data_IF_283472422910
#
_entry.id   IF_283472422910
#
_cell.length_a   1.000
_cell.length_b   1.000
_cell.length_c   1.000
_cell.angle_alpha   90.00
_cell.angle_beta   90.00
_cell.angle_gamma   90.00
#
_symmetry.space_group_name_H-M   'P 1'
#
loop_
_entity.id
_entity.type
_entity.pdbx_description
1 polymer ?
#
# COMPACT_ATOMS: atom_id res chain seq x y z
N UNK A 1 59.14 14.22 23.46
CA UNK A 1 60.23 14.43 22.47
C UNK A 1 60.52 16.34 22.06
N UNK A 2 61.59 16.33 22.54
CA UNK A 2 62.63 17.45 22.41
C UNK A 2 61.90 18.75 22.47
N UNK A 3 61.75 19.41 23.48
CA UNK A 3 62.85 20.46 24.34
C UNK A 3 63.65 21.73 23.29
N UNK A 4 62.72 22.84 23.80
CA UNK A 4 63.88 24.05 24.56
C UNK A 4 63.47 25.21 24.53
N UNK A 5 63.27 25.35 25.83
CA UNK A 5 63.61 26.79 26.72
C UNK A 5 64.98 26.56 27.23
N UNK A 6 65.49 27.73 28.22
CA UNK A 6 65.16 29.04 27.76
C UNK A 6 66.38 30.01 27.79
N UNK A 7 66.27 31.52 27.97
CA UNK A 7 66.85 32.98 29.01
C UNK A 7 67.59 33.71 28.50
N UNK A 8 67.02 35.05 29.34
CA UNK A 8 67.88 35.98 29.67
C UNK A 8 68.50 37.24 28.50
N UNK A 9 68.64 38.22 29.05
CA UNK A 9 69.45 38.91 30.13
C UNK A 9 69.46 39.30 31.31
N UNK A 10 70.52 39.67 31.88
CA UNK A 10 70.94 40.39 33.22
C UNK A 10 72.29 40.94 33.01
N UNK A 11 71.90 41.95 33.68
CA UNK A 11 73.07 43.02 34.26
C UNK A 11 74.41 42.78 34.78
N UNK A 12 75.53 43.11 34.40
CA UNK A 12 76.34 43.89 35.47
C UNK A 12 78.04 43.62 35.32
N UNK A 13 78.57 45.24 34.96
CA UNK A 13 79.93 45.56 35.94
C UNK A 13 81.45 45.27 35.59
N UNK A 14 81.55 45.94 35.11
CA UNK A 14 83.08 47.11 35.89
C UNK A 14 84.68 46.64 35.17
N UNK A 15 85.30 47.58 35.41
CA UNK A 15 86.42 48.27 35.93
C UNK A 15 87.89 48.77 34.93
N UNK A 16 88.71 49.37 35.04
CA UNK A 16 89.81 49.71 34.60
C UNK A 16 89.74 51.29 33.75
N UNK A 17 90.44 52.32 34.77
CA UNK A 17 91.38 53.37 34.90
C UNK A 17 92.43 53.84 34.09
N UNK A 18 92.25 55.12 34.39
CA UNK A 18 93.77 56.17 34.62
C UNK A 18 93.34 57.72 34.53
N UNK A 19 93.56 58.13 35.94
CA UNK A 19 94.65 58.96 35.75
C UNK A 19 94.93 60.29 35.05
N UNK A 20 94.82 61.66 35.32
CA UNK A 20 95.88 62.30 36.94
C UNK A 20 95.28 63.92 36.91
N UNK A 21 94.93 64.29 38.19
CA UNK A 21 95.47 65.48 38.36
C UNK A 21 95.20 66.84 37.90
N UNK A 22 94.97 67.94 38.40
CA UNK A 22 95.19 68.58 39.91
C UNK A 22 96.18 69.69 39.34
N UNK A 23 96.57 70.95 39.81
CA UNK A 23 95.76 71.97 40.98
C UNK A 23 96.60 73.74 40.44
N UNK A 24 95.66 74.54 40.59
CA UNK A 24 95.74 75.63 41.24
C UNK A 24 97.23 76.53 41.11
N UNK A 25 97.06 77.81 40.83
CA UNK A 25 97.38 78.99 41.48
C UNK A 25 98.61 79.87 41.09
N UNK A 26 98.03 81.43 41.00
CA UNK A 26 98.71 82.40 41.16
C UNK A 26 100.29 83.20 40.70
N UNK A 27 99.75 84.19 40.74
CA UNK A 27 100.31 85.73 41.12
C UNK A 27 101.28 86.64 40.28
N UNK A 28 101.24 88.07 40.01
CA UNK A 28 102.27 88.58 40.48
C UNK A 28 103.00 89.68 39.75
N UNK A 29 103.10 90.89 39.30
CA UNK A 29 104.36 91.70 39.31
C UNK A 29 105.16 91.77 38.13
N UNK A 30 105.05 93.14 37.49
CA UNK A 30 105.65 94.43 37.47
C UNK A 30 106.98 94.53 37.73
N UNK A 31 107.65 95.62 36.45
CA UNK A 31 108.86 96.31 36.55
C UNK A 31 108.23 97.67 35.12
N UNK A 32 108.43 98.85 35.62
CA UNK A 32 109.41 100.00 35.46
C UNK A 32 110.78 100.11 34.78
N UNK A 33 110.82 101.52 34.04
CA UNK A 33 110.79 102.55 34.17
C UNK A 33 111.98 103.68 33.15
N UNK A 34 111.91 104.85 32.72
CA UNK A 34 112.53 105.95 32.69
C UNK A 34 112.18 107.09 32.15
N UNK A 35 112.23 107.82 32.13
CA UNK A 35 112.68 109.16 32.66
C UNK A 35 112.52 110.46 31.77
N UNK A 36 112.81 111.26 31.65
CA UNK A 36 113.41 112.58 32.51
C UNK A 36 112.88 114.22 32.27
N UNK A 37 111.93 115.19 32.94
CA UNK A 37 112.24 116.31 33.28
C UNK A 37 112.53 117.70 32.36
N UNK A 38 112.01 118.23 32.80
CA UNK A 38 111.88 119.79 32.30
C UNK A 38 110.81 120.89 33.14
N UNK A 39 111.26 121.36 33.43
CA UNK A 39 110.13 123.04 33.56
C UNK A 39 108.95 123.51 33.57
N UNK A 40 107.87 123.83 34.39
CA UNK A 40 106.69 124.16 34.10
C UNK A 40 107.15 125.83 34.21
N UNK A 41 105.96 126.69 33.72
CA UNK A 41 105.64 128.42 34.39
C UNK A 41 103.98 127.91 34.84
N UNK A 42 104.16 129.10 35.51
CA UNK A 42 102.62 129.27 36.64
C UNK A 42 101.32 129.10 35.84
N UNK A 43 101.37 129.63 34.16
CA UNK A 43 100.16 129.55 33.93
C UNK A 43 99.51 128.24 33.32
N UNK A 44 100.70 127.28 32.55
CA UNK A 44 100.43 126.23 32.29
C UNK A 44 99.50 125.50 33.26
N UNK A 45 100.41 125.75 34.52
CA UNK A 45 99.83 124.65 35.83
C UNK A 45 98.47 124.80 35.55
N UNK A 46 98.17 125.97 35.65
CA UNK A 46 96.12 126.16 36.10
C UNK A 46 95.49 125.35 34.83
N UNK A 47 95.97 125.41 33.53
CA UNK A 47 95.06 124.77 32.45
C UNK A 47 95.50 123.39 32.49
N UNK A 48 96.48 122.94 33.23
CA UNK A 48 96.73 121.04 33.41
C UNK A 48 95.53 120.85 34.45
N UNK A 49 95.56 121.47 35.54
CA UNK A 49 95.00 121.45 36.46
C UNK A 49 93.42 121.52 35.87
N UNK A 50 93.43 122.23 34.83
CA UNK A 50 91.45 122.03 34.64
C UNK A 50 91.28 121.07 33.50
N UNK A 51 92.35 121.17 32.77
CA UNK A 51 92.04 119.19 31.77
C UNK A 51 92.08 118.69 32.60
N UNK A 52 92.80 118.58 34.00
CA UNK A 52 92.72 116.82 35.04
C UNK A 52 91.86 117.48 35.78
N UNK A 53 90.83 117.93 35.65
CA UNK A 53 89.59 117.93 36.02
C UNK A 53 88.60 117.61 35.47
N UNK A 54 88.59 118.11 34.03
CA UNK A 54 87.59 117.35 33.29
C UNK A 54 88.15 116.16 32.58
N UNK A 55 88.98 115.90 32.57
CA UNK A 55 89.58 114.14 32.58
C UNK A 55 89.33 113.29 33.76
N UNK A 56 89.48 113.94 34.76
CA UNK A 56 88.82 113.41 36.09
C UNK A 56 87.23 112.80 36.22
N UNK A 57 86.57 113.90 35.62
CA UNK A 57 85.11 113.89 35.04
C UNK A 57 84.84 113.12 33.95
N UNK A 58 85.16 113.13 33.17
CA UNK A 58 85.24 111.68 31.98
C UNK A 58 85.64 110.86 32.94
N UNK A 59 86.35 110.21 33.30
CA UNK A 59 86.69 109.08 34.25
C UNK A 59 85.94 108.44 35.39
N UNK A 60 85.35 109.50 35.66
CA UNK A 60 83.93 109.51 36.35
C UNK A 60 82.69 109.26 36.01
N UNK A 61 81.74 109.66 35.11
CA UNK A 61 81.43 109.09 33.80
C UNK A 61 81.61 108.09 33.04
N UNK A 62 82.73 107.84 33.12
CA UNK A 62 83.21 106.19 32.78
C UNK A 62 82.86 105.12 33.10
N UNK A 63 83.34 105.65 34.64
CA UNK A 63 83.17 104.54 35.39
C UNK A 63 81.41 104.50 36.24
N UNK A 64 81.25 105.65 35.67
CA UNK A 64 79.48 105.40 36.42
C UNK A 64 78.90 104.41 35.00
N UNK A 65 78.85 104.41 33.76
CA UNK A 65 78.57 104.24 32.58
C UNK A 65 79.35 102.60 32.83
N UNK A 66 80.26 101.92 33.03
CA UNK A 66 81.28 101.05 33.13
C UNK A 66 79.94 100.00 34.74
N UNK A 67 79.91 101.34 35.32
CA UNK A 67 79.00 100.57 36.49
C UNK A 67 77.47 99.91 36.29
N UNK A 68 76.84 101.00 35.16
CA UNK A 68 75.61 100.86 35.14
C UNK A 68 75.80 99.82 34.37
N UNK A 69 76.44 99.42 33.27
CA UNK A 69 76.33 98.17 32.17
C UNK A 69 77.19 96.91 33.29
N UNK A 70 77.61 97.04 34.14
CA UNK A 70 78.26 95.97 34.85
C UNK A 70 76.89 95.34 35.67
N UNK A 71 76.22 96.24 36.39
CA UNK A 71 75.28 96.17 36.77
C UNK A 71 74.11 95.30 36.01
N UNK A 72 73.36 95.96 34.71
CA UNK A 72 72.85 95.32 33.98
C UNK A 72 73.11 94.27 33.21
N UNK A 73 74.23 93.88 33.04
CA UNK A 73 75.21 92.32 32.71
C UNK A 73 75.10 91.65 33.86
N UNK A 74 75.07 91.87 35.29
CA UNK A 74 75.04 91.52 36.21
C UNK A 74 73.28 91.12 36.51
N UNK A 75 72.79 92.01 36.50
CA UNK A 75 70.75 91.16 36.61
C UNK A 75 70.17 90.71 34.59
N UNK A 76 70.87 90.91 33.75
CA UNK A 76 70.92 89.81 32.81
C UNK A 76 71.00 88.44 33.09
N UNK A 77 72.82 88.67 33.99
CA UNK A 77 72.65 87.39 34.33
C UNK A 77 72.36 86.50 35.49
N UNK A 78 71.96 87.31 36.20
CA UNK A 78 70.95 86.68 36.98
C UNK A 78 69.87 86.04 36.64
N UNK A 79 69.02 87.07 35.83
CA UNK A 79 67.41 86.61 35.05
C UNK A 79 67.33 85.37 34.19
N UNK A 80 69.08 85.40 33.39
CA UNK A 80 69.09 84.10 32.86
C UNK A 80 69.07 83.32 33.44
N UNK A 81 70.32 82.84 34.60
CA UNK A 81 70.28 82.19 35.80
C UNK A 81 68.91 81.46 36.49
N UNK A 82 68.34 82.39 36.74
CA UNK A 82 66.99 82.02 37.23
C UNK A 82 66.37 81.56 35.89
N UNK A 83 65.80 81.95 34.85
CA UNK A 83 65.18 81.34 33.69
C UNK A 83 65.88 79.86 33.26
N UNK A 84 66.96 79.27 33.43
CA UNK A 84 67.39 78.21 33.54
C UNK A 84 67.21 77.33 34.30
N UNK A 85 66.88 77.54 35.78
CA UNK A 85 66.91 77.30 36.74
C UNK A 85 65.27 76.50 36.61
N UNK A 86 64.68 77.36 36.24
CA UNK A 86 63.00 76.91 36.12
C UNK A 86 62.80 76.56 35.10
N UNK A 87 63.51 76.52 33.49
CA UNK A 87 63.87 75.27 32.65
C UNK A 87 63.75 74.25 33.16
N UNK A 88 65.33 74.06 33.54
CA UNK A 88 65.66 72.90 34.22
C UNK A 88 64.45 72.45 35.39
N UNK A 89 63.85 72.51 35.94
CA UNK A 89 63.05 72.55 36.95
C UNK A 89 61.71 71.80 36.27
N UNK A 90 61.29 72.49 35.27
CA UNK A 90 60.02 72.00 33.92
C UNK A 90 60.59 70.75 33.13
N UNK A 91 61.98 71.09 32.82
CA UNK A 91 62.43 69.41 32.35
C UNK A 91 61.88 68.71 33.26
N UNK A 92 62.16 68.70 34.23
CA UNK A 92 62.11 67.37 35.70
C UNK A 92 61.30 67.02 36.11
N UNK A 93 59.83 68.43 36.08
CA UNK A 93 58.26 67.83 35.59
C UNK A 93 57.93 67.33 34.80
N UNK A 94 58.04 67.61 33.57
CA UNK A 94 58.08 67.12 32.41
C UNK A 94 58.42 65.96 32.02
N UNK A 95 59.58 65.04 32.19
CA UNK A 95 60.69 63.85 32.48
C UNK A 95 59.77 62.90 33.72
N UNK A 96 58.93 63.58 34.80
CA UNK A 96 58.33 63.16 35.69
C UNK A 96 56.77 62.64 35.48
N UNK A 97 56.22 63.69 34.50
CA UNK A 97 54.65 63.38 34.32
C UNK A 97 55.00 62.60 32.73
N UNK A 98 56.15 62.20 31.90
CA UNK A 98 56.10 61.23 30.99
C UNK A 98 56.15 59.38 32.01
N UNK A 99 57.60 59.89 32.76
CA UNK A 99 57.06 58.22 33.76
C UNK A 99 56.08 58.29 33.80
N UNK A 100 54.71 58.53 34.92
CA UNK A 100 53.34 58.38 35.34
C UNK A 100 52.51 57.89 34.35
N UNK A 101 53.07 58.56 33.00
CA UNK A 101 52.21 58.32 32.13
C UNK A 101 52.42 56.65 31.39
N UNK A 102 54.06 56.61 31.49
CA UNK A 102 54.92 55.32 30.96
C UNK A 102 53.67 54.52 32.38
N UNK A 103 53.77 54.81 33.26
CA UNK A 103 53.20 53.61 34.39
C UNK A 103 51.66 53.56 34.07
N UNK A 104 51.16 54.48 33.69
CA UNK A 104 49.50 54.35 33.77
C UNK A 104 49.04 53.40 32.72
N UNK A 105 49.88 53.55 31.34
CA UNK A 105 50.33 52.86 30.14
C UNK A 105 50.55 51.40 30.44
N UNK A 106 51.06 50.96 30.97
CA UNK A 106 51.73 49.70 31.52
C UNK A 106 50.67 48.76 32.62
N UNK A 107 49.86 49.80 33.45
CA UNK A 107 48.90 49.06 34.26
C UNK A 107 47.39 48.80 33.11
N UNK A 108 47.23 49.97 32.40
CA UNK A 108 46.16 49.86 30.96
C UNK A 108 46.22 48.78 30.38
N UNK A 109 47.95 48.15 30.12
CA UNK A 109 47.86 47.61 29.11
C UNK A 109 48.13 45.76 30.08
N UNK A 110 47.99 45.73 31.09
CA UNK A 110 48.07 44.79 31.77
C UNK A 110 46.70 44.55 32.33
N UNK A 111 45.33 45.55 32.69
CA UNK A 111 44.05 45.12 32.32
C UNK A 111 43.71 44.84 31.15
N UNK A 112 44.00 45.61 30.25
CA UNK A 112 43.59 44.80 28.59
C UNK A 112 43.71 43.35 28.49
N UNK A 113 44.99 42.76 28.81
CA UNK A 113 45.56 41.59 28.55
C UNK A 113 45.07 41.09 29.54
N UNK A 114 44.26 41.26 30.75
CA UNK A 114 43.24 40.36 31.56
C UNK A 114 42.18 40.56 31.18
N UNK A 115 41.63 41.48 30.38
CA UNK A 115 40.10 41.43 30.10
C UNK A 115 39.98 40.96 28.68
N UNK A 116 41.06 40.74 27.81
CA UNK A 116 41.42 39.55 26.79
C UNK A 116 41.35 38.17 27.23
N UNK A 117 42.14 38.02 28.30
CA UNK A 117 42.22 36.12 28.93
C UNK A 117 41.03 35.87 29.17
N UNK A 118 40.34 37.12 30.36
CA UNK A 118 39.01 36.42 30.83
C UNK A 118 38.15 36.54 29.49
N UNK A 119 37.62 36.87 28.54
CA UNK A 119 36.88 37.26 27.23
C UNK A 119 37.28 35.47 26.36
N UNK A 120 38.39 35.63 26.18
CA UNK A 120 39.04 34.19 25.48
C UNK A 120 38.27 32.95 26.39
N UNK A 121 38.61 32.83 27.74
CA UNK A 121 37.80 31.56 29.06
C UNK A 121 36.82 31.88 28.75
N UNK A 122 35.98 33.00 29.03
CA UNK A 122 34.55 32.60 28.70
C UNK A 122 33.79 32.39 27.12
N UNK A 123 34.40 32.68 25.99
CA UNK A 123 33.85 31.99 24.98
C UNK A 123 34.61 30.71 24.80
N UNK A 124 35.29 30.31 25.48
CA UNK A 124 35.98 29.20 25.26
C UNK A 124 34.88 27.92 26.04
N UNK A 125 34.66 28.65 27.30
CA UNK A 125 33.78 27.64 28.22
C UNK A 125 32.37 27.91 27.80
N UNK A 126 31.87 29.22 26.97
CA UNK A 126 30.64 28.76 26.16
C UNK A 126 30.33 27.89 24.89
N UNK A 127 31.44 27.91 24.49
CA UNK A 127 31.66 26.72 23.43
C UNK A 127 31.70 25.27 23.83
N UNK A 128 32.35 25.45 24.73
CA UNK A 128 32.49 23.82 25.57
C UNK A 128 30.67 23.65 26.09
N UNK A 129 30.01 24.49 26.78
CA UNK A 129 28.71 24.54 27.30
C UNK A 129 27.66 24.21 25.81
N UNK A 130 28.09 25.07 25.06
CA UNK A 130 26.92 24.68 23.42
C UNK A 130 27.48 23.58 23.15
N UNK A 131 28.54 22.70 23.46
CA UNK A 131 29.11 21.73 22.59
C UNK A 131 28.34 20.78 23.55
N UNK A 132 28.22 20.50 24.75
CA UNK A 132 27.83 19.76 25.89
C UNK A 132 26.49 20.03 25.60
N UNK A 133 25.48 20.38 25.52
CA UNK A 133 24.42 21.08 25.02
C UNK A 133 23.49 20.03 24.14
N UNK A 134 24.82 20.52 23.11
CA UNK A 134 24.31 20.14 21.84
C UNK A 134 24.26 18.49 21.82
N UNK A 135 25.51 17.84 22.01
CA UNK A 135 25.39 16.65 22.60
C UNK A 135 24.26 15.46 23.61
N UNK A 136 24.14 16.62 24.48
CA UNK A 136 22.66 15.88 25.15
C UNK A 136 21.46 16.07 24.35
N UNK A 137 21.16 16.65 23.72
CA UNK A 137 19.82 17.20 22.95
C UNK A 137 20.45 15.60 21.95
N UNK A 138 21.35 15.25 21.54
CA UNK A 138 21.70 14.66 20.30
C UNK A 138 21.29 13.27 21.19
N UNK A 139 21.84 13.07 22.19
CA UNK A 139 21.40 11.84 22.75
C UNK A 139 20.09 11.60 23.17
N UNK A 140 19.45 12.57 23.84
CA UNK A 140 17.89 12.25 24.33
C UNK A 140 17.28 12.01 22.77
N UNK A 141 17.55 12.81 21.70
CA UNK A 141 16.72 12.32 19.87
C UNK A 141 16.39 10.94 19.44
N UNK A 142 18.41 10.59 19.92
CA UNK A 142 18.51 8.74 19.82
C UNK A 142 17.86 7.69 20.93
N UNK A 143 17.66 8.15 21.80
CA UNK A 143 16.92 7.74 22.91
C UNK A 143 15.22 7.85 22.35
N UNK A 144 14.94 8.49 22.13
CA UNK A 144 13.53 8.96 21.47
C UNK A 144 13.12 7.96 20.20
N UNK A 145 13.96 7.89 19.69
CA UNK A 145 14.13 7.06 18.12
C UNK A 145 14.33 5.63 18.33
N UNK A 146 15.07 5.44 19.19
CA UNK A 146 14.94 3.75 19.72
C UNK A 146 13.92 3.62 20.51
N UNK A 147 13.60 3.97 21.17
CA UNK A 147 12.23 4.27 21.88
C UNK A 147 10.63 4.03 20.98
N UNK A 148 10.84 5.14 19.82
CA UNK A 148 9.22 5.22 18.89
C UNK A 148 9.98 3.65 18.21
N UNK A 149 11.18 3.18 17.81
CA UNK A 149 11.53 2.33 17.06
C UNK A 149 10.70 0.86 17.18
N UNK A 150 10.92 0.65 18.54
CA UNK A 150 11.11 -0.84 19.30
C UNK A 150 9.35 -0.40 19.83
N UNK A 151 8.37 0.82 19.29
CA UNK A 151 6.63 0.49 19.76
C UNK A 151 6.72 0.24 18.18
N UNK A 152 7.30 0.75 17.34
CA UNK A 152 6.43 0.61 15.86
C UNK A 152 7.03 -1.24 15.74
N UNK A 153 8.08 -2.10 16.01
CA UNK A 153 8.34 -3.36 15.92
C UNK A 153 7.14 -4.24 17.20
N UNK A 154 6.33 -3.43 18.25
CA UNK A 154 5.83 -4.13 18.91
C UNK A 154 4.50 -3.62 18.59
N UNK A 155 3.77 -2.61 17.76
CA UNK A 155 2.39 -2.57 17.24
C UNK A 155 2.55 -3.60 16.13
N UNK A 156 3.64 -3.83 15.11
CA UNK A 156 4.06 -4.11 13.70
C UNK A 156 3.63 -5.86 14.05
N UNK A 157 3.89 -6.57 15.58
CA UNK A 157 4.07 -7.38 15.62
C UNK A 157 2.68 -8.25 15.97
N UNK A 158 1.74 -7.24 16.97
CA UNK A 158 0.40 -7.06 17.37
C UNK A 158 -0.06 -7.13 15.93
N UNK A 159 -0.14 -6.17 15.45
CA UNK A 159 -0.87 -6.22 13.76
C UNK A 159 -1.14 -7.67 12.79
N UNK A 160 0.16 -8.05 13.16
CA UNK A 160 0.47 -8.99 12.35
C UNK A 160 -0.23 -10.11 13.19
N UNK A 161 -0.21 -10.48 14.87
CA UNK A 161 -0.93 -11.65 15.06
C UNK A 161 -2.72 -11.33 14.86
N UNK A 162 -3.09 -9.53 14.94
CA UNK A 162 -4.54 -9.57 14.98
C UNK A 162 -4.78 -10.23 13.32
N UNK A 163 -4.24 -9.57 12.17
CA UNK A 163 -4.35 -10.23 10.96
C UNK A 163 -4.28 -11.78 11.00
N UNK A 164 -3.70 -12.28 11.87
CA UNK A 164 -3.66 -13.86 11.66
C UNK A 164 -4.73 -14.50 12.25
N UNK A 165 -5.32 -13.82 13.55
CA UNK A 165 -6.47 -14.05 14.25
C UNK A 165 -7.77 -13.80 13.04
N UNK A 166 -8.05 -12.59 12.36
CA UNK A 166 -9.20 -12.93 11.38
C UNK A 166 -8.68 -13.69 10.12
N UNK A 167 -7.66 -13.94 9.70
CA UNK A 167 -7.46 -14.80 8.67
C UNK A 167 -8.07 -16.06 9.29
N UNK A 168 -8.00 -16.71 10.46
CA UNK A 168 -8.30 -17.77 10.83
C UNK A 168 -9.87 -17.76 11.09
N UNK A 169 -10.34 -16.65 11.46
CA UNK A 169 -12.10 -16.57 11.83
C UNK A 169 -12.42 -16.66 10.08
N UNK A 170 -12.30 -15.84 9.24
CA UNK A 170 -12.71 -16.11 8.04
C UNK A 170 -12.97 -17.42 7.70
N UNK A 171 -11.33 -17.87 7.86
CA UNK A 171 -11.77 -19.63 7.57
C UNK A 171 -12.28 -20.55 8.19
N UNK A 172 -12.50 -19.97 8.99
CA UNK A 172 -13.45 -21.02 9.98
C UNK A 172 -14.99 -20.89 9.54
N UNK A 173 -15.37 -19.32 9.28
CA UNK A 173 -16.39 -19.14 8.47
C UNK A 173 -16.80 -19.61 7.14
N UNK A 174 -15.78 -19.59 5.99
CA UNK A 174 -16.23 -20.21 4.74
C UNK A 174 -16.36 -21.65 5.11
N UNK A 175 -15.38 -22.57 6.13
CA UNK A 175 -15.85 -23.89 6.45
C UNK A 175 -17.27 -24.18 7.27
N UNK A 176 -17.59 -23.22 8.09
CA UNK A 176 -19.09 -23.11 8.75
C UNK A 176 -20.10 -23.23 7.30
N UNK A 177 -19.51 -22.22 6.72
CA UNK A 177 -20.60 -21.92 5.03
C UNK A 177 -20.65 -22.76 3.90
N UNK A 178 -19.62 -23.74 4.04
CA UNK A 178 -19.10 -24.85 3.12
C UNK A 178 -20.15 -26.29 3.67
N UNK A 179 -19.86 -26.28 5.09
CA UNK A 179 -20.48 -27.43 5.85
C UNK A 179 -21.96 -27.24 5.89
N UNK A 180 -22.38 -25.75 6.26
CA UNK A 180 -24.02 -25.77 5.84
C UNK A 180 -24.51 -26.31 4.12
N UNK A 181 -23.47 -25.67 3.32
CA UNK A 181 -23.84 -26.09 1.73
C UNK A 181 -24.09 -27.65 1.85
N UNK A 182 -23.25 -28.08 2.52
CA UNK A 182 -23.41 -29.44 1.73
C UNK A 182 -24.11 -30.63 2.57
N UNK A 183 -25.18 -29.96 4.00
CA UNK A 183 -25.92 -30.31 4.30
C UNK A 183 -27.03 -29.88 3.83
N UNK A 184 -27.75 -28.77 2.93
CA UNK A 184 -28.51 -28.55 2.29
C UNK A 184 -28.53 -29.45 0.69
N UNK A 185 -27.41 -29.41 0.46
CA UNK A 185 -27.05 -30.19 -1.02
C UNK A 185 -27.46 -31.70 -0.97
N UNK A 186 -27.02 -32.48 0.21
CA UNK A 186 -27.21 -33.79 0.76
C UNK A 186 -28.78 -33.60 1.36
N UNK A 187 -29.95 -32.56 2.06
CA UNK A 187 -31.05 -32.71 2.21
C UNK A 187 -31.79 -32.81 0.76
N UNK A 188 -31.40 -31.34 -0.41
CA UNK A 188 -31.63 -31.69 -1.60
C UNK A 188 -32.05 -33.04 -2.19
N UNK A 189 -30.62 -34.12 -2.36
CA UNK A 189 -30.53 -35.06 -3.03
C UNK A 189 -31.31 -35.69 -2.79
N UNK A 190 -31.85 -36.38 -0.94
CA UNK A 190 -32.77 -37.01 -0.13
C UNK A 190 -34.12 -36.51 -0.91
N UNK A 191 -34.41 -35.59 -0.66
CA UNK A 191 -36.15 -35.12 -1.24
C UNK A 191 -36.25 -35.78 -2.41
N UNK A 192 -34.97 -35.53 -3.55
CA UNK A 192 -35.02 -35.74 -5.27
C UNK A 192 -35.27 -37.31 -5.59
N UNK A 193 -33.84 -38.00 -4.49
CA UNK A 193 -34.53 -39.49 -4.60
C UNK A 193 -36.07 -40.21 -4.12
N UNK A 194 -36.54 -39.52 -2.81
CA UNK A 194 -37.75 -39.65 -2.01
C UNK A 194 -38.40 -39.68 -3.65
N UNK A 195 -38.66 -38.04 -4.08
CA UNK A 195 -39.67 -37.96 -5.10
C UNK A 195 -39.58 -38.84 -6.36
N UNK A 196 -38.74 -39.56 -6.47
CA UNK A 196 -38.30 -40.43 -7.89
C UNK A 196 -38.79 -41.54 -7.63
N UNK A 197 -38.69 -42.42 -6.18
CA UNK A 197 -39.33 -43.38 -5.57
C UNK A 197 -40.22 -43.37 -5.65
N UNK A 198 -41.22 -42.45 -5.47
CA UNK A 198 -42.49 -42.37 -5.46
C UNK A 198 -43.37 -41.82 -6.16
N UNK A 199 -42.63 -41.53 -7.48
CA UNK A 199 -42.56 -41.33 -8.68
C UNK A 199 -42.69 -42.72 -10.06
N UNK A 200 -41.45 -43.87 -9.39
CA UNK A 200 -41.14 -44.94 -10.13
C UNK A 200 -42.59 -45.97 -9.17
N UNK A 201 -43.08 -45.79 -8.19
CA UNK A 201 -43.68 -46.76 -7.51
C UNK A 201 -44.87 -46.35 -7.95
N UNK A 202 -45.57 -44.75 -7.85
CA UNK A 202 -46.84 -44.81 -8.42
C UNK A 202 -46.98 -45.31 -9.94
N UNK A 203 -46.15 -45.19 -10.89
CA UNK A 203 -45.97 -46.00 -12.15
C UNK A 203 -46.25 -47.40 -12.31
N UNK A 204 -45.22 -48.02 -11.61
CA UNK A 204 -45.29 -49.61 -11.60
C UNK A 204 -46.79 -49.87 -11.05
N UNK A 205 -46.88 -49.41 -10.23
CA UNK A 205 -48.14 -50.01 -9.20
C UNK A 205 -49.66 -49.56 -10.44
N UNK A 206 -49.47 -48.67 -10.94
CA UNK A 206 -50.58 -48.87 -12.61
C UNK A 206 -50.07 -49.44 -13.36
N UNK A 207 -49.02 -49.84 -13.80
CA UNK A 207 -48.79 -50.85 -14.84
C UNK A 207 -48.91 -52.18 -14.29
N UNK A 208 -49.12 -52.54 -12.82
CA UNK A 208 -49.49 -54.08 -12.72
C UNK A 208 -51.17 -53.78 -12.75
N UNK A 209 -51.75 -52.57 -12.62
CA UNK A 209 -53.14 -52.65 -12.46
C UNK A 209 -53.89 -52.29 -14.13
N UNK A 210 -53.00 -51.75 -14.97
CA UNK A 210 -52.80 -52.20 -16.26
C UNK A 210 -52.81 -54.08 -16.99
N UNK A 211 -51.84 -54.13 -16.51
CA UNK A 211 -51.35 -56.00 -16.44
C UNK A 211 -52.63 -56.92 -15.91
N UNK A 212 -52.84 -56.32 -14.96
CA UNK A 212 -54.00 -57.50 -14.23
C UNK A 212 -55.33 -57.21 -14.68
N UNK A 213 -55.81 -56.11 -15.23
CA UNK A 213 -57.18 -55.62 -16.34
C UNK A 213 -57.21 -56.38 -17.37
N UNK A 214 -55.81 -56.09 -18.09
CA UNK A 214 -55.97 -56.75 -19.42
C UNK A 214 -55.77 -58.50 -19.46
N UNK A 215 -55.24 -59.13 -18.04
CA UNK A 215 -55.32 -60.36 -18.22
C UNK A 215 -56.64 -61.15 -17.42
N UNK A 216 -57.24 -60.12 -16.81
CA UNK A 216 -58.85 -60.54 -16.26
C UNK A 216 -59.84 -60.34 -18.07
N UNK A 217 -59.60 -59.25 -18.63
CA UNK A 217 -59.83 -59.17 -19.58
C UNK A 217 -59.82 -60.89 -20.51
N UNK A 218 -58.57 -61.24 -21.04
CA UNK A 218 -58.13 -62.29 -21.87
C UNK A 218 -59.17 -63.29 -20.99
N UNK A 219 -59.06 -63.60 -19.60
CA UNK A 219 -59.48 -64.77 -18.72
C UNK A 219 -61.04 -64.53 -19.58
N UNK A 220 -61.71 -63.50 -19.27
CA UNK A 220 -63.13 -63.37 -19.57
C UNK A 220 -63.45 -64.00 -20.90
N UNK A 221 -63.02 -63.34 -22.10
CA UNK A 221 -63.04 -63.76 -23.16
C UNK A 221 -62.77 -64.84 -23.56
N UNK A 222 -61.89 -65.54 -23.20
CA UNK A 222 -61.72 -67.47 -23.37
C UNK A 222 -62.86 -67.68 -22.46
N UNK A 223 -63.45 -67.46 -21.21
CA UNK A 223 -64.59 -68.48 -20.60
C UNK A 223 -66.24 -68.10 -21.48
N UNK A 224 -66.28 -66.86 -22.16
CA UNK A 224 -66.96 -66.50 -22.88
C UNK A 224 -67.20 -67.59 -24.25
N UNK A 225 -66.04 -67.33 -24.68
CA UNK A 225 -65.62 -68.80 -25.75
C UNK A 225 -65.57 -70.03 -25.27
N UNK A 226 -64.92 -70.56 -24.52
CA UNK A 226 -65.88 -71.78 -23.95
C UNK A 226 -67.08 -72.21 -23.51
N UNK A 227 -67.78 -71.00 -23.11
CA UNK A 227 -69.33 -71.49 -22.66
C UNK A 227 -69.74 -71.45 -24.17
N UNK A 228 -69.51 -70.40 -25.37
CA UNK A 228 -70.29 -70.53 -26.46
C UNK A 228 -69.99 -71.91 -27.21
N UNK A 229 -68.61 -72.38 -27.17
CA UNK A 229 -68.02 -73.53 -27.78
C UNK A 229 -68.76 -75.00 -27.07
N UNK A 230 -68.75 -74.94 -25.50
CA UNK A 230 -69.58 -76.08 -24.66
C UNK A 230 -71.05 -76.08 -25.43
N UNK A 231 -71.63 -74.99 -25.50
CA UNK A 231 -73.20 -74.47 -26.20
C UNK A 231 -73.35 -75.49 -27.74
N UNK A 232 -72.24 -75.06 -27.94
CA UNK A 232 -72.63 -75.62 -29.59
C UNK A 232 -72.32 -76.87 -29.79
N UNK A 233 -71.00 -77.60 -28.99
CA UNK A 233 -70.91 -79.33 -28.45
C UNK A 233 -72.52 -79.44 -27.85
N UNK A 234 -73.02 -79.04 -26.60
CA UNK A 234 -74.30 -79.66 -26.08
C UNK A 234 -75.61 -79.78 -27.38
N UNK A 235 -75.31 -78.61 -28.13
CA UNK A 235 -76.30 -78.48 -29.49
C UNK A 235 -76.47 -79.80 -30.25
N UNK A 236 -75.04 -80.32 -30.79
CA UNK A 236 -74.53 -80.96 -31.51
C UNK A 236 -75.09 -82.40 -31.26
N UNK A 237 -74.24 -82.63 -29.98
CA UNK A 237 -74.59 -84.04 -29.31
C UNK A 237 -76.04 -84.37 -28.78
N UNK A 238 -77.17 -83.48 -29.10
CA UNK A 238 -78.10 -83.38 -28.88
C UNK A 238 -78.88 -83.83 -30.09
N UNK A 239 -78.02 -83.05 -31.24
CA UNK A 239 -78.97 -83.40 -32.27
C UNK A 239 -78.35 -84.57 -33.05
N UNK A 240 -76.88 -84.94 -33.04
CA UNK A 240 -76.52 -86.29 -32.85
C UNK A 240 -77.74 -87.61 -32.22
N UNK A 241 -77.75 -87.13 -30.90
CA UNK A 241 -78.75 -87.97 -30.46
C UNK A 241 -80.27 -88.24 -30.65
N UNK A 242 -80.49 -87.35 -31.22
CA UNK A 242 -81.90 -86.82 -32.31
C UNK A 242 -82.01 -87.92 -33.69
N UNK A 243 -80.36 -87.61 -34.57
CA UNK A 243 -80.42 -88.34 -35.94
C UNK A 243 -80.64 -89.86 -35.17
N UNK A 244 -79.80 -90.20 -34.72
CA UNK A 244 -79.42 -91.64 -34.07
C UNK A 244 -81.34 -92.09 -33.66
N UNK A 245 -81.76 -91.64 -32.51
CA UNK A 245 -83.27 -91.93 -32.83
C UNK A 245 -83.70 -91.90 -33.62
N UNK A 246 -83.49 -91.11 -34.87
CA UNK A 246 -84.25 -91.01 -36.01
C UNK A 246 -83.95 -92.20 -37.02
N UNK A 247 -82.50 -92.47 -36.77
CA UNK A 247 -82.02 -93.51 -37.47
C UNK A 247 -82.58 -94.91 -36.72
N UNK A 248 -82.50 -94.91 -35.51
CA UNK A 248 -82.93 -96.02 -34.76
C UNK A 248 -84.22 -96.18 -34.99
N UNK A 249 -85.41 -95.29 -35.17
CA UNK A 249 -86.58 -95.68 -36.28
C UNK A 249 -86.98 -96.35 -37.39
N UNK A 250 -86.22 -95.45 -37.93
CA UNK A 250 -85.87 -95.79 -39.72
C UNK A 250 -85.72 -97.17 -39.34
N UNK A 251 -84.52 -97.70 -38.94
CA UNK A 251 -83.99 -99.24 -38.98
C UNK A 251 -84.88 -99.64 -38.33
N UNK A 252 -85.99 -99.72 -37.22
CA UNK A 252 -86.53 -100.33 -36.35
C UNK A 252 -88.41 -100.45 -37.79
N UNK A 253 -88.72 -99.17 -38.16
CA UNK A 253 -89.31 -99.63 -39.13
C UNK A 253 -88.96 -99.97 -40.43
N UNK A 254 -88.01 -99.89 -40.92
CA UNK A 254 -86.95 -101.36 -41.55
C UNK A 254 -87.30 -102.43 -40.89
N UNK A 255 -86.93 -102.70 -39.92
CA UNK A 255 -87.12 -104.01 -39.44
C UNK A 255 -88.26 -104.29 -39.30
N UNK A 256 -89.25 -103.86 -38.83
CA UNK A 256 -90.43 -104.25 -39.21
C UNK A 256 -91.57 -103.86 -40.45
N UNK A 257 -90.87 -103.57 -41.31
CA UNK A 257 -90.60 -103.57 -42.92
C UNK A 257 -90.89 -104.54 -43.39
N UNK A 258 -89.12 -105.19 -43.02
CA UNK A 258 -88.95 -106.03 -43.22
C UNK A 258 -88.92 -107.51 -42.79
N UNK A 259 -89.54 -107.04 -41.78
CA UNK A 259 -90.38 -108.46 -41.06
C UNK A 259 -90.82 -108.86 -42.07
N UNK A 260 -92.18 -108.06 -42.23
CA UNK A 260 -93.15 -107.92 -43.45
C UNK A 260 -92.67 -108.48 -44.66
N UNK A 261 -91.33 -107.82 -45.12
CA UNK A 261 -90.82 -108.42 -46.53
C UNK A 261 -90.14 -109.61 -46.24
N UNK A 262 -89.30 -109.75 -45.08
CA UNK A 262 -88.89 -111.26 -44.99
C UNK A 262 -89.75 -112.27 -45.01
N UNK A 263 -91.10 -112.27 -44.40
CA UNK A 263 -92.17 -113.02 -44.97
C UNK A 263 -92.33 -113.29 -46.29
N UNK A 264 -92.39 -112.56 -47.40
CA UNK A 264 -92.57 -112.06 -48.96
C UNK A 264 -91.27 -112.40 -49.78
N UNK A 265 -90.19 -112.25 -48.67
CA UNK A 265 -88.71 -112.54 -49.53
C UNK A 265 -87.96 -114.04 -49.44
N UNK A 266 -88.92 -114.77 -48.07
CA UNK A 266 -88.78 -115.85 -47.29
C UNK A 266 -89.63 -116.74 -49.04
N UNK A 267 -89.89 -115.84 -49.78
CA UNK A 267 -90.40 -116.59 -51.12
C UNK A 267 -89.55 -116.12 -52.32
N UNK A 268 -88.74 -115.24 -52.30
CA UNK A 268 -87.77 -114.85 -53.71
C UNK A 268 -86.43 -115.41 -53.41
N UNK A 269 -85.88 -115.55 -52.10
CA UNK A 269 -84.47 -115.93 -51.67
C UNK A 269 -84.37 -117.22 -52.72
N UNK A 270 -85.10 -118.13 -52.96
CA UNK A 270 -85.00 -118.83 -53.84
C UNK A 270 -84.73 -118.42 -55.33
N UNK A 271 -84.81 -117.91 -55.78
CA UNK A 271 -84.50 -116.81 -56.74
C UNK A 271 -83.31 -115.98 -57.30
N UNK A 272 -82.63 -115.40 -56.44
CA UNK A 272 -81.76 -114.14 -56.57
C UNK A 272 -80.28 -114.82 -56.40
N UNK A 273 -79.89 -116.52 -55.86
CA UNK A 273 -78.83 -116.80 -55.98
C UNK A 273 -77.68 -117.12 -57.01
N UNK A 274 -78.36 -116.15 -57.90
CA UNK A 274 -77.80 -116.57 -59.47
C UNK A 274 -76.81 -114.93 -60.47
N UNK A 275 -76.68 -114.12 -59.36
CA UNK A 275 -75.58 -112.66 -59.87
C UNK A 275 -74.83 -111.80 -59.45
N UNK A 276 -74.07 -112.44 -58.50
CA UNK A 276 -73.12 -111.93 -57.85
C UNK A 276 -71.67 -111.58 -58.70
N UNK A 277 -71.17 -112.48 -60.35
CA UNK A 277 -69.86 -112.55 -60.50
C UNK A 277 -69.61 -111.36 -61.62
N UNK A 278 -69.96 -110.38 -61.35
CA UNK A 278 -69.67 -109.16 -62.27
C UNK A 278 -68.88 -107.82 -62.16
N UNK A 279 -68.29 -107.86 -61.00
CA UNK A 279 -67.90 -106.69 -60.19
C UNK A 279 -66.38 -106.18 -59.64
N UNK A 280 -65.40 -107.17 -60.81
CA UNK A 280 -63.66 -107.02 -60.91
C UNK A 280 -63.02 -106.04 -62.10
N UNK A 281 -63.71 -104.79 -62.14
CA UNK A 281 -63.09 -104.05 -63.16
C UNK A 281 -63.25 -102.49 -63.16
N UNK A 282 -62.34 -102.26 -61.62
CA UNK A 282 -62.27 -100.68 -61.41
C UNK A 282 -60.93 -100.44 -60.75
N UNK A 283 -59.74 -101.25 -61.01
CA UNK A 283 -58.47 -101.17 -60.70
C UNK A 283 -57.17 -100.53 -61.82
N UNK A 284 -57.76 -99.43 -63.18
CA UNK A 284 -57.07 -99.51 -63.85
C UNK A 284 -55.89 -97.90 -63.61
N UNK A 285 -57.56 -97.17 -63.83
CA UNK A 285 -57.40 -95.69 -64.15
C UNK A 285 -57.22 -94.88 -62.68
N UNK A 286 -56.46 -95.29 -61.35
CA UNK A 286 -56.33 -95.01 -59.98
C UNK A 286 -54.61 -94.60 -60.44
N UNK A 287 -54.32 -95.56 -61.35
CA UNK A 287 -52.29 -95.72 -61.48
C UNK A 287 -51.67 -94.73 -62.28
N UNK A 288 -52.53 -94.08 -63.52
CA UNK A 288 -52.03 -93.54 -64.28
C UNK A 288 -52.18 -91.82 -64.06
N UNK A 289 -53.27 -91.01 -62.92
CA UNK A 289 -53.25 -89.99 -62.59
C UNK A 289 -51.98 -89.68 -61.63
N UNK A 290 -51.80 -90.31 -61.00
CA UNK A 290 -50.59 -90.18 -59.51
C UNK A 290 -49.44 -89.58 -60.38
N UNK A 291 -48.88 -90.46 -61.56
CA UNK A 291 -47.45 -90.04 -62.05
C UNK A 291 -47.46 -88.51 -62.53
N UNK A 292 -48.74 -87.46 -63.26
CA UNK A 292 -48.52 -86.18 -63.94
C UNK A 292 -48.79 -84.94 -62.80
N UNK A 293 -49.00 -85.59 -61.45
CA UNK A 293 -49.18 -84.27 -60.47
C UNK A 293 -47.69 -84.29 -59.81
N UNK A 294 -46.75 -85.09 -59.27
CA UNK A 294 -45.01 -84.60 -59.27
C UNK A 294 -43.87 -84.00 -59.99
N UNK A 295 -44.05 -83.44 -60.92
CA UNK A 295 -43.43 -82.68 -61.75
C UNK A 295 -43.63 -81.11 -61.35
N UNK A 296 -44.74 -80.61 -61.52
CA UNK A 296 -45.24 -79.49 -60.73
C UNK A 296 -44.91 -79.02 -59.35
N UNK A 297 -45.27 -80.07 -58.96
CA UNK A 297 -44.87 -79.75 -57.47
C UNK A 297 -43.49 -79.78 -56.97
N UNK A 298 -42.72 -80.32 -58.00
CA UNK A 298 -40.99 -80.21 -57.11
C UNK A 298 -41.20 -78.96 -57.75
N UNK A 299 -41.08 -78.10 -58.76
CA UNK A 299 -41.07 -76.70 -59.53
C UNK A 299 -41.48 -75.36 -58.61
N UNK A 300 -42.75 -75.82 -58.14
CA UNK A 300 -43.35 -74.82 -57.01
C UNK A 300 -42.62 -74.87 -55.51
N UNK A 301 -42.45 -75.84 -55.28
CA UNK A 301 -41.37 -76.08 -53.77
C UNK A 301 -40.10 -75.23 -54.50
N UNK A 302 -38.89 -75.54 -55.32
CA UNK A 302 -38.36 -75.03 -55.81
C UNK A 302 -38.47 -73.29 -55.27
N UNK A 303 -39.62 -72.86 -55.93
CA UNK A 303 -40.13 -71.38 -55.97
C UNK A 303 -39.84 -70.63 -54.86
N UNK A 304 -40.67 -71.35 -54.22
CA UNK A 304 -40.96 -71.44 -52.62
C UNK A 304 -39.48 -71.10 -51.79
N UNK A 305 -38.60 -71.82 -51.67
CA UNK A 305 -37.22 -71.84 -50.94
C UNK A 305 -36.73 -70.30 -51.54
N UNK A 306 -36.75 -70.00 -53.25
CA UNK A 306 -36.16 -68.28 -53.47
C UNK A 306 -36.60 -67.92 -52.90
N UNK A 307 -38.11 -67.74 -53.00
CA UNK A 307 -39.38 -66.50 -52.45
C UNK A 307 -39.05 -66.69 -50.72
N UNK A 308 -38.86 -67.76 -49.52
CA UNK A 308 -37.89 -67.83 -48.44
C UNK A 308 -36.79 -66.77 -48.10
N UNK A 309 -36.35 -67.28 -49.38
CA UNK A 309 -34.72 -66.58 -48.63
C UNK A 309 -34.52 -64.86 -49.54
N UNK A 310 -35.42 -64.80 -50.32
CA UNK A 310 -35.76 -63.38 -50.31
C UNK A 310 -36.60 -62.69 -49.23
N UNK A 311 -37.52 -63.20 -48.70
CA UNK A 311 -37.99 -62.57 -48.04
C UNK A 311 -37.24 -62.53 -46.38
N UNK A 312 -36.31 -63.58 -46.53
CA UNK A 312 -35.36 -63.15 -45.25
C UNK A 312 -34.53 -61.88 -45.34
N UNK A 313 -33.98 -61.34 -46.74
CA UNK A 313 -33.01 -60.78 -46.78
C UNK A 313 -34.11 -59.71 -47.02
N UNK A 314 -35.32 -59.12 -46.91
CA UNK A 314 -36.11 -58.50 -46.59
C UNK A 314 -36.34 -58.13 -45.53
N UNK A 315 -36.21 -58.95 -44.83
CA UNK A 315 -36.85 -58.67 -43.01
C UNK A 315 -35.46 -58.43 -42.61
N UNK A 316 -34.36 -58.68 -43.51
CA UNK A 316 -33.17 -58.06 -42.90
C UNK A 316 -32.95 -56.55 -42.77
N UNK A 317 -32.93 -56.10 -44.47
CA UNK A 317 -33.21 -54.91 -44.79
C UNK A 317 -34.25 -53.91 -43.97
N UNK A 318 -35.24 -54.70 -43.72
CA UNK A 318 -35.93 -53.65 -42.71
C UNK A 318 -35.56 -53.17 -41.55
N UNK A 319 -34.95 -54.70 -40.80
CA UNK A 319 -34.17 -54.02 -39.52
C UNK A 319 -33.15 -53.14 -39.33
N UNK A 320 -32.37 -53.44 -40.66
CA UNK A 320 -31.22 -52.81 -40.69
C UNK A 320 -31.92 -51.06 -41.25
N UNK A 321 -32.39 -50.81 -41.97
CA UNK A 321 -33.37 -49.98 -42.11
C UNK A 321 -33.61 -48.97 -40.87
N UNK A 322 -34.83 -49.98 -40.47
CA UNK A 322 -35.34 -49.50 -38.94
C UNK A 322 -34.08 -48.75 -37.70
N UNK A 323 -32.86 -49.57 -37.65
CA UNK A 323 -32.06 -48.85 -36.97
C UNK A 323 -31.11 -47.81 -37.53
N UNK A 324 -31.00 -47.32 -38.65
CA UNK A 324 -30.69 -46.61 -39.08
C UNK A 324 -31.39 -45.29 -39.10
N UNK A 325 -32.87 -45.34 -39.41
CA UNK A 325 -33.73 -44.03 -38.58
C UNK A 325 -33.70 -44.10 -37.30
N UNK A 326 -33.61 -45.11 -36.39
CA UNK A 326 -33.41 -44.83 -34.99
C UNK A 326 -32.03 -43.84 -34.78
N UNK A 327 -31.33 -44.20 -35.45
CA UNK A 327 -29.82 -43.45 -35.21
C UNK A 327 -29.66 -42.34 -36.13
N UNK A 328 -30.39 -42.16 -36.49
CA UNK A 328 -30.73 -40.41 -37.17
C UNK A 328 -31.19 -39.48 -36.86
N UNK A 329 -32.18 -40.02 -36.15
CA UNK A 329 -33.30 -39.41 -35.34
C UNK A 329 -32.46 -39.19 -33.80
N UNK A 330 -31.71 -39.84 -33.13
CA UNK A 330 -30.73 -39.18 -32.17
C UNK A 330 -29.67 -38.32 -32.55
N UNK A 331 -29.25 -38.25 -33.87
CA UNK A 331 -28.18 -37.24 -34.05
C UNK A 331 -28.83 -36.27 -34.80
N UNK A 332 -30.12 -36.10 -35.42
CA UNK A 332 -30.84 -35.11 -35.40
C UNK A 332 -30.96 -34.03 -34.25
N UNK A 333 -31.33 -35.23 -32.90
CA UNK A 333 -31.79 -34.27 -31.79
C UNK A 333 -30.33 -33.52 -31.03
N UNK A 334 -29.69 -34.23 -31.10
CA UNK A 334 -27.77 -33.99 -30.95
C UNK A 334 -27.78 -32.91 -31.74
N UNK A 335 -27.88 -32.85 -32.56
CA UNK A 335 -27.36 -31.46 -34.02
C UNK A 335 -28.30 -30.56 -32.92
N UNK A 336 -29.21 -30.45 -33.19
CA UNK A 336 -30.27 -29.55 -32.97
C UNK A 336 -29.65 -29.04 -31.58
N UNK A 337 -29.41 -30.08 -30.46
CA UNK A 337 -28.71 -29.73 -28.99
C UNK A 337 -27.56 -28.79 -29.30
N UNK A 338 -27.03 -29.34 -30.11
CA UNK A 338 -25.28 -28.22 -30.03
C UNK A 338 -25.59 -27.07 -30.72
N UNK A 339 -26.63 -27.10 -31.88
CA UNK A 339 -26.61 -25.67 -32.72
C UNK A 339 -27.84 -24.80 -31.99
N UNK A 340 -27.89 -25.09 -30.65
CA UNK A 340 -28.63 -24.21 -29.12
C UNK A 340 -27.73 -23.83 -28.88
N UNK A 341 -26.50 -24.76 -28.27
CA UNK A 341 -25.67 -24.73 -27.15
C UNK A 341 -24.58 -23.63 -27.82
N UNK A 342 -24.45 -23.72 -29.24
CA UNK A 342 -23.48 -22.70 -30.45
C UNK A 342 -23.86 -21.36 -30.14
N UNK A 343 -25.35 -21.29 -30.34
CA UNK A 343 -26.11 -20.03 -30.56
C UNK A 343 -25.66 -19.31 -29.27
N UNK A 344 -26.43 -19.42 -28.06
CA UNK A 344 -26.08 -19.52 -26.67
C UNK A 344 -24.23 -19.08 -26.34
N UNK A 345 -23.45 -20.25 -26.83
CA UNK A 345 -22.33 -19.77 -26.56
C UNK A 345 -21.74 -18.30 -27.37
N UNK A 346 -22.17 -17.93 -28.68
CA UNK A 346 -21.70 -16.79 -29.44
C UNK A 346 -22.61 -15.58 -29.13
N UNK A 347 -23.30 -15.68 -28.28
CA UNK A 347 -24.38 -14.23 -28.00
C UNK A 347 -23.78 -14.01 -26.39
N UNK A 348 -23.29 -15.17 -25.78
CA UNK A 348 -22.68 -15.11 -24.38
C UNK A 348 -21.05 -14.09 -24.62
N UNK A 349 -20.48 -14.53 -25.94
CA UNK A 349 -18.68 -14.33 -26.35
C UNK A 349 -19.07 -13.11 -26.91
N UNK A 350 -19.98 -12.44 -27.74
CA UNK A 350 -20.81 -11.30 -28.23
C UNK A 350 -20.67 -9.97 -27.05
N UNK A 351 -21.15 -10.69 -25.92
CA UNK A 351 -21.17 -9.72 -24.83
C UNK A 351 -19.69 -9.64 -24.12
N UNK A 352 -19.28 -10.60 -24.22
CA UNK A 352 -18.16 -9.99 -23.19
C UNK A 352 -17.27 -9.63 -23.64
N UNK A 353 -16.80 -9.70 -24.93
CA UNK A 353 -16.39 -8.60 -25.89
C UNK A 353 -16.73 -7.52 -26.12
N UNK A 354 -17.99 -7.16 -26.43
CA UNK A 354 -18.27 -5.87 -25.99
C UNK A 354 -18.08 -5.00 -24.53
N UNK A 355 -18.18 -5.72 -23.82
CA UNK A 355 -17.88 -5.31 -22.02
C UNK A 355 -16.25 -4.92 -22.12
N UNK A 356 -15.76 -6.12 -22.45
CA UNK A 356 -13.71 -5.83 -22.80
C UNK A 356 -13.75 -4.78 -23.85
N UNK A 357 -14.49 -4.29 -24.57
CA UNK A 357 -13.93 -2.98 -25.38
C UNK A 357 -14.48 -2.45 -24.60
N UNK A 358 -15.54 -1.80 -24.02
CA UNK A 358 -15.88 -0.88 -22.83
C UNK A 358 -15.20 -0.62 -21.94
N UNK A 359 -14.83 -1.49 -21.96
CA UNK A 359 -13.66 -1.59 -20.42
C UNK A 359 -12.47 -0.67 -20.80
N UNK A 360 -11.79 -1.45 -22.03
CA UNK A 360 -10.68 -0.75 -22.93
C UNK A 360 -10.96 0.98 -23.56
N UNK A 361 -11.84 1.07 -23.97
CA UNK A 361 -12.06 2.35 -24.13
C UNK A 361 -12.25 3.24 -23.27
N UNK A 362 -12.89 2.79 -22.30
CA UNK A 362 -13.01 3.53 -21.39
C UNK A 362 -12.51 4.10 -19.80
N UNK A 363 -10.95 3.10 -20.09
CA UNK A 363 -9.79 2.87 -19.22
C UNK A 363 -8.98 4.12 -19.04
N UNK A 364 -8.88 4.91 -20.43
CA UNK A 364 -8.04 6.23 -20.46
C UNK A 364 -9.06 7.53 -19.29
N UNK A 365 -10.48 7.46 -20.02
CA UNK A 365 -10.87 8.65 -19.23
C UNK A 365 -11.28 8.14 -17.79
N UNK A 366 -11.30 7.01 -17.29
CA UNK A 366 -11.27 7.00 -16.34
C UNK A 366 -10.05 7.19 -15.12
N UNK A 367 -9.02 6.80 -15.88
CA UNK A 367 -7.86 7.28 -15.21
C UNK A 367 -8.03 9.25 -15.13
N UNK A 368 -8.26 9.30 -16.35
CA UNK A 368 -8.16 10.77 -16.78
C UNK A 368 -9.07 11.59 -15.33
N UNK A 369 -10.04 11.56 -15.49
CA UNK A 369 -11.11 11.19 -14.21
C UNK A 369 -10.63 11.44 -12.83
N UNK A 370 -9.92 9.71 -12.66
CA UNK A 370 -9.19 9.95 -10.97
C UNK A 370 -8.20 11.23 -11.31
N UNK A 371 -7.27 11.22 -12.07
CA UNK A 371 -6.30 12.49 -11.91
C UNK A 371 -6.30 13.95 -11.74
N UNK A 372 -7.52 14.03 -12.52
CA UNK A 372 -8.63 15.24 -12.41
C UNK A 372 -9.34 15.69 -10.98
N UNK A 373 -9.61 14.83 -10.44
CA UNK A 373 -10.31 15.01 -9.22
C UNK A 373 -9.37 15.29 -8.28
N UNK A 374 -8.20 14.47 -7.89
CA UNK A 374 -7.05 14.17 -7.70
C UNK A 374 -6.52 16.00 -7.60
N UNK A 375 -5.86 16.30 -8.66
CA UNK A 375 -5.40 17.47 -9.27
C UNK A 375 -6.06 18.38 -8.42
N UNK A 376 -7.49 18.63 -8.66
CA UNK A 376 -8.39 19.60 -7.89
C UNK A 376 -8.10 19.49 -6.85
N UNK A 377 -8.11 18.39 -5.85
CA UNK A 377 -8.04 18.59 -4.42
C UNK A 377 -6.63 18.80 -3.96
N UNK A 378 -5.99 18.46 -4.78
CA UNK A 378 -4.26 19.12 -4.24
C UNK A 378 -4.30 20.74 -4.98
N UNK A 379 -4.69 21.00 -5.80
CA UNK A 379 -4.81 22.46 -6.40
C UNK A 379 -5.97 23.57 -5.43
N UNK A 380 -6.99 22.88 -4.64
CA UNK A 380 -7.71 23.73 -3.23
C UNK A 380 -6.68 23.59 -2.07
N UNK A 381 -5.80 21.98 -1.73
CA UNK A 381 -5.39 22.79 -0.87
C UNK A 381 -3.82 23.45 -0.79
N UNK A 382 -3.78 23.69 -2.32
CA UNK A 382 -2.26 24.12 -2.38
C UNK A 382 -2.91 26.15 -2.04
N UNK A 383 -3.86 26.30 -2.67
CA UNK A 383 -4.48 27.60 -2.45
C UNK A 383 -4.85 28.17 -0.66
N UNK A 384 -5.29 26.37 0.08
CA UNK A 384 -5.64 27.24 1.09
C UNK A 384 -4.27 27.48 2.24
N UNK A 385 -3.47 26.82 1.82
CA UNK A 385 -1.85 26.62 2.29
C UNK A 385 -1.65 27.89 1.84
N UNK A 386 -1.10 28.43 0.28
CA UNK A 386 -0.78 30.06 0.06
C UNK A 386 -2.04 30.91 0.75
N UNK A 387 -2.96 30.64 1.15
CA UNK A 387 -3.86 31.93 1.84
C UNK A 387 -3.68 31.76 3.58
N UNK A 388 -3.05 30.98 3.78
CA UNK A 388 -2.98 30.65 5.49
C UNK A 388 -1.33 31.24 5.40
N UNK A 389 -0.48 31.23 4.52
CA UNK A 389 1.10 31.84 4.43
C UNK A 389 0.51 33.02 4.66
N UNK A 390 0.09 33.78 3.55
CA UNK A 390 -0.22 34.98 2.83
C UNK A 390 -1.05 35.91 4.54
N UNK A 391 -1.80 35.16 6.12
CA UNK A 391 -2.34 35.92 6.89
C UNK A 391 -1.12 35.32 7.85
N UNK A 392 -0.76 34.55 7.75
CA UNK A 392 0.66 34.34 8.39
C UNK A 392 2.05 35.50 8.42
N UNK A 393 2.18 35.90 7.36
CA UNK A 393 3.03 37.06 7.09
C UNK A 393 2.03 38.48 7.86
N UNK A 394 1.19 38.58 7.31
CA UNK A 394 0.62 39.56 7.88
C UNK A 394 0.50 40.11 9.14
N UNK A 395 0.10 38.58 10.33
CA UNK A 395 0.36 38.65 11.72
C UNK A 395 1.57 38.98 11.80
N UNK A 396 2.85 38.52 11.12
CA UNK A 396 4.52 38.32 11.86
C UNK A 396 4.53 40.33 11.64
N UNK A 397 4.11 40.59 10.18
CA UNK A 397 4.07 42.20 10.03
C UNK A 397 3.91 43.05 11.36
N UNK A 398 2.75 42.62 11.71
CA UNK A 398 1.30 42.98 12.43
C UNK A 398 2.33 43.29 14.16
N UNK A 399 3.13 41.81 14.38
CA UNK A 399 3.21 41.30 15.62
C UNK A 399 4.51 42.52 15.58
N UNK A 400 5.37 42.18 15.07
CA UNK A 400 6.89 43.25 14.31
C UNK A 400 6.53 44.33 15.11
N UNK A 401 5.51 45.28 13.89
CA UNK A 401 5.43 46.59 14.31
C UNK A 401 4.92 47.18 16.02
N UNK A 402 4.00 46.15 16.23
CA UNK A 402 3.61 46.47 17.87
C UNK A 402 5.30 46.38 19.04
N UNK A 403 5.36 45.17 18.30
CA UNK A 403 6.90 45.12 19.08
C UNK A 403 7.57 46.14 19.47
N UNK A 404 7.87 46.98 17.76
CA UNK A 404 8.41 48.20 17.52
C UNK A 404 8.00 49.30 18.24
N UNK A 405 6.84 49.41 18.35
CA UNK A 405 5.88 50.81 19.09
C UNK A 405 6.00 50.45 20.71
N UNK A 406 6.05 49.24 21.38
CA UNK A 406 5.95 49.16 22.84
C UNK A 406 6.62 49.26 23.30
N UNK A 407 8.30 49.23 23.02
CA UNK A 407 9.54 49.22 23.68
C UNK A 407 9.74 48.40 25.03
N UNK A 408 8.96 47.17 25.11
CA UNK A 408 8.78 46.53 25.99
C UNK A 408 10.58 45.51 26.23
N UNK A 409 11.25 45.65 27.43
CA UNK A 409 12.26 44.32 27.53
C UNK A 409 11.83 43.30 27.07
N UNK A 410 13.06 42.92 26.03
CA UNK A 410 13.37 42.01 25.00
C UNK A 410 13.50 40.65 26.25
N UNK A 411 14.07 40.87 27.51
CA UNK A 411 14.07 39.61 28.28
C UNK A 411 12.71 39.14 28.63
N UNK A 412 11.73 40.34 29.31
CA UNK A 412 10.46 39.93 29.79
C UNK A 412 9.86 39.42 28.62
N UNK A 413 9.62 40.02 27.95
CA UNK A 413 8.77 39.14 26.44
C UNK A 413 9.12 37.98 26.06
N UNK A 414 10.31 37.54 25.63
CA UNK A 414 10.67 36.95 25.46
C UNK A 414 9.93 35.26 26.40
N UNK A 415 10.35 35.71 27.73
CA UNK A 415 10.10 34.71 28.94
C UNK A 415 8.24 34.58 28.99
N UNK A 416 7.31 35.51 28.39
CA UNK A 416 6.14 35.68 28.33
C UNK A 416 5.81 34.95 27.32
N UNK A 417 6.19 35.31 25.73
CA UNK A 417 6.02 34.23 24.40
C UNK A 417 6.19 33.23 25.02
N UNK A 418 7.42 32.54 25.54
CA UNK A 418 7.47 31.08 25.65
C UNK A 418 6.28 30.45 26.61
N UNK A 419 6.28 31.37 27.56
CA UNK A 419 5.13 30.72 28.59
C UNK A 419 3.43 30.40 27.99
N UNK A 420 3.50 31.32 27.28
CA UNK A 420 2.29 31.85 26.43
C UNK A 420 2.28 29.89 25.31
N UNK A 421 3.00 30.01 24.83
CA UNK A 421 3.44 29.07 23.71
C UNK A 421 3.23 27.37 24.49
N UNK A 422 3.97 27.79 25.65
CA UNK A 422 3.62 26.38 26.45
C UNK A 422 2.53 26.12 26.79
N UNK A 423 1.81 26.86 27.25
CA UNK A 423 0.26 26.65 27.76
C UNK A 423 -0.75 26.29 26.03
N UNK A 424 -0.43 27.06 25.19
CA UNK A 424 -1.12 26.98 23.58
C UNK A 424 -0.56 25.35 23.69
N UNK A 425 0.58 24.85 23.32
CA UNK A 425 0.59 23.61 22.91
C UNK A 425 0.37 22.56 23.98
N UNK A 426 0.27 22.89 25.07
CA UNK A 426 -0.56 21.70 25.98
C UNK A 426 -2.14 21.94 25.69
N UNK A 427 -2.81 22.87 25.44
CA UNK A 427 -3.85 23.04 24.94
C UNK A 427 -4.40 22.67 23.64
N UNK A 428 -3.48 22.51 22.84
CA UNK A 428 -3.27 21.88 21.38
C UNK A 428 -3.62 20.31 21.52
N UNK A 429 -2.72 19.68 22.31
CA UNK A 429 -2.13 18.67 22.93
C UNK A 429 -3.56 17.87 23.35
N UNK A 430 -4.19 18.56 24.37
CA UNK A 430 -5.28 17.79 24.92
C UNK A 430 -6.80 18.35 23.85
N UNK A 431 -6.77 19.29 22.46
CA UNK A 431 -7.35 19.16 21.77
C UNK A 431 -7.55 17.69 20.93
N UNK A 432 -6.07 17.30 20.83
CA UNK A 432 -5.75 15.90 19.95
C UNK A 432 -6.65 14.81 20.44
N UNK A 433 -5.86 15.05 21.86
CA UNK A 433 -6.23 13.65 22.83
C UNK A 433 -7.81 13.62 22.97
N UNK A 434 -8.69 14.59 23.35
CA UNK A 434 -10.18 15.16 23.19
C UNK A 434 -10.77 14.45 22.08
N UNK A 435 -10.36 14.63 20.88
CA UNK A 435 -10.56 14.13 19.47
C UNK A 435 -10.33 13.05 19.13
N UNK A 436 -9.07 12.27 19.51
CA UNK A 436 -9.30 10.78 19.83
C UNK A 436 -9.83 10.32 20.44
N UNK A 437 -10.02 10.40 21.72
CA UNK A 437 -11.22 9.95 22.27
C UNK A 437 -12.72 9.53 22.41
N UNK A 438 -12.75 11.20 21.64
CA UNK A 438 -14.04 10.99 21.31
C UNK A 438 -14.42 10.33 19.73
N UNK A 439 -13.47 10.38 18.67
CA UNK A 439 -13.52 9.17 17.35
C UNK A 439 -13.96 7.60 17.76
N UNK A 440 -12.80 7.45 18.87
CA UNK A 440 -12.81 5.88 19.62
C UNK A 440 -14.20 5.59 19.76
N UNK A 441 -14.67 6.37 20.95
CA UNK A 441 -16.06 6.26 21.65
C UNK A 441 -17.28 6.28 20.39
N UNK A 442 -16.96 7.23 19.60
CA UNK A 442 -18.20 6.96 18.20
C UNK A 442 -17.85 6.16 17.84
N UNK A 443 -16.46 5.31 16.95
CA UNK A 443 -16.62 4.12 16.37
C UNK A 443 -17.26 3.24 17.84
N UNK A 444 -16.67 2.95 18.84
CA UNK A 444 -17.27 2.05 19.71
C UNK A 444 -18.86 1.68 19.83
N UNK A 445 -19.50 3.12 19.47
CA UNK A 445 -21.00 3.04 19.70
C UNK A 445 -21.41 2.54 18.30
N UNK A 446 -20.92 3.38 17.16
CA UNK A 446 -21.25 2.63 15.96
C UNK A 446 -21.05 0.92 16.21
N UNK A 447 -20.12 0.23 16.24
CA UNK A 447 -19.64 -1.49 16.05
C UNK A 447 -20.81 -2.00 16.81
N UNK A 448 -20.92 -1.03 18.48
CA UNK A 448 -21.85 -1.78 19.11
C UNK A 448 -23.52 -1.69 18.78
N UNK A 449 -24.20 -0.23 17.89
CA UNK A 449 -25.20 -0.64 16.63
C UNK A 449 -24.92 -1.33 15.61
N UNK A 450 -23.92 -1.50 15.30
CA UNK A 450 -24.36 -2.72 13.76
C UNK A 450 -24.15 -3.89 14.41
N UNK A 451 -23.75 -4.52 16.04
CA UNK A 451 -24.11 -6.17 15.99
C UNK A 451 -25.48 -5.77 16.76
N UNK A 452 -25.82 -4.87 17.27
CA UNK A 452 -27.50 -5.56 17.31
C UNK A 452 -28.35 -4.71 17.00
N UNK A 453 -28.28 -4.66 15.61
CA UNK A 453 -29.64 -4.98 14.80
C UNK A 453 -29.36 -5.31 13.53
#
# INVERSE_FOLDING_TARGET
>A
MSEKKPSKPSSGKSAGSKKSSGSAGKKDAASTPAGADGGKSKEDLENELKIAIEDLAKEREERNFFQLERDKVNSFWEITKADLQDAKSELINKDRELEEQEEKHQVEIKVYKQKVKHLLYEYQNNVAHLQADSDRVLQLDQEQHLTSEQQLKRDKRALKLELKELELSHEDLVKQLTAKHDVEITKMRGDFERRAKELHAKYEKKMKILRDELELKRKNEIHEIEERKNSQINALMKNHDKAFTEIKNYYNDITLNNLALINSLKEQVEEMKKKEERNEKLMADITAENKRLSEPLMAALADCDILKKQLQHYEKDKMSLHNAKARLKVLEEKHKQLLWEHEVLEQRFSQVEKERNELYEGFVDRIIGVQQKSGFKNLILEKKVESLKETLEKKDLQLNEILKATNLDPAALSNLTRRLEEVLELKNQQIKELQYDLAKITKAHNETIRVNF
#
